data_IF_794464063698
#
_entry.id   IF_794464063698
#
_cell.length_a   1.000
_cell.length_b   1.000
_cell.length_c   1.000
_cell.angle_alpha   90.00
_cell.angle_beta   90.00
_cell.angle_gamma   90.00
#
_symmetry.space_group_name_H-M   'P 1'
#
loop_
_entity.id
_entity.type
_entity.pdbx_description
1 polymer ?
#
# COMPACT_ATOMS: atom_id res chain seq x y z
N UNK A 1 -7.96 11.81 28.81
CA UNK A 1 -6.95 11.85 28.40
C UNK A 1 -7.91 10.69 27.09
N UNK A 2 -7.13 11.74 25.54
CA UNK A 2 -7.63 11.54 24.32
C UNK A 2 -7.13 9.96 24.30
N UNK A 3 -8.02 9.25 23.63
CA UNK A 3 -8.13 7.61 23.56
C UNK A 3 -6.37 7.82 22.18
N UNK A 4 -5.70 7.13 22.31
CA UNK A 4 -4.48 7.12 21.20
C UNK A 4 -5.48 6.41 19.68
N UNK A 5 -4.57 6.68 18.97
CA UNK A 5 -5.04 5.88 17.08
C UNK A 5 -4.73 4.23 17.87
N UNK A 6 -5.75 3.20 17.46
CA UNK A 6 -5.88 1.71 17.36
C UNK A 6 -4.68 1.02 17.49
N UNK A 7 -3.50 1.71 16.65
CA UNK A 7 -2.59 0.95 16.18
C UNK A 7 -1.34 1.47 17.17
N UNK A 8 -1.62 2.42 18.08
CA UNK A 8 -0.43 2.46 19.14
C UNK A 8 -0.24 1.69 20.69
N UNK A 9 -1.30 0.92 20.50
CA UNK A 9 -1.83 -0.37 21.16
C UNK A 9 -1.79 -1.79 20.38
N UNK A 10 -1.11 -1.88 19.24
CA UNK A 10 -0.80 -3.19 18.34
C UNK A 10 0.79 -3.36 18.60
N UNK A 11 1.09 -3.78 19.65
CA UNK A 11 2.51 -4.57 19.61
C UNK A 11 3.11 -5.58 18.94
N UNK A 12 1.84 -6.50 18.78
CA UNK A 12 2.07 -7.90 18.56
C UNK A 12 2.91 -7.81 17.33
N UNK A 13 3.63 -9.06 17.72
CA UNK A 13 4.54 -9.96 16.16
C UNK A 13 3.61 -10.25 15.60
N UNK A 14 3.85 -10.19 13.88
CA UNK A 14 3.09 -10.89 13.10
C UNK A 14 3.47 -12.28 12.81
N UNK A 15 2.94 -13.02 11.91
CA UNK A 15 3.46 -14.20 11.89
C UNK A 15 3.73 -13.70 10.18
N UNK A 16 5.03 -14.16 9.96
CA UNK A 16 5.81 -13.46 8.59
C UNK A 16 5.60 -15.06 7.60
N UNK A 17 5.49 -14.73 6.46
CA UNK A 17 5.47 -15.75 5.14
C UNK A 17 6.22 -15.45 4.15
N UNK A 18 7.05 -16.33 3.25
CA UNK A 18 8.24 -15.65 2.34
C UNK A 18 7.54 -17.46 1.38
N UNK A 19 6.84 -17.12 0.53
CA UNK A 19 6.82 -18.02 -0.37
C UNK A 19 6.59 -17.95 -1.97
N UNK A 20 6.60 -19.09 -1.89
CA UNK A 20 7.05 -18.76 -4.18
C UNK A 20 5.49 -19.59 -4.39
N UNK A 21 4.92 -18.38 -5.37
CA UNK A 21 3.90 -17.74 -6.13
C UNK A 21 3.69 -18.05 -7.78
N UNK A 22 4.67 -18.45 -8.40
CA UNK A 22 4.83 -18.72 -9.20
C UNK A 22 6.91 -19.08 -9.41
N UNK A 23 7.30 -19.61 -10.84
CA UNK A 23 8.47 -19.96 -10.96
C UNK A 23 9.35 -18.56 -10.52
N UNK A 24 10.35 -18.48 -10.00
CA UNK A 24 10.84 -17.29 -8.98
C UNK A 24 10.43 -16.04 -8.58
N UNK A 25 9.35 -16.49 -8.82
CA UNK A 25 8.65 -15.33 -7.99
C UNK A 25 8.05 -15.52 -6.48
N UNK A 26 8.19 -14.78 -5.28
CA UNK A 26 7.86 -14.96 -4.03
C UNK A 26 7.14 -13.70 -3.63
N UNK A 27 5.92 -14.32 -2.52
CA UNK A 27 5.49 -13.35 -1.74
C UNK A 27 5.77 -13.05 -0.43
N UNK A 28 6.38 -12.26 0.19
CA UNK A 28 6.41 -11.63 1.84
C UNK A 28 5.58 -11.18 2.46
N UNK A 29 4.43 -12.28 2.89
CA UNK A 29 3.14 -11.67 3.68
C UNK A 29 3.63 -11.31 5.01
N UNK A 30 2.56 -10.86 5.79
CA UNK A 30 2.71 -10.51 7.50
C UNK A 30 1.48 -10.05 8.32
N UNK A 31 0.05 -11.23 7.99
CA UNK A 31 -0.98 -11.07 8.41
C UNK A 31 -1.43 -9.30 8.44
N UNK A 32 -1.65 -8.82 7.52
CA UNK A 32 -2.09 -7.53 7.27
C UNK A 32 -0.99 -6.31 7.65
N UNK A 33 0.13 -6.52 7.71
CA UNK A 33 1.35 -5.95 7.44
C UNK A 33 1.97 -5.96 6.22
N UNK A 34 2.41 -4.53 6.02
CA UNK A 34 2.97 -4.32 4.53
C UNK A 34 3.63 -5.80 3.66
N UNK A 35 3.10 -5.95 2.36
CA UNK A 35 3.44 -6.97 1.98
C UNK A 35 4.64 -6.74 1.29
N UNK A 36 6.00 -7.42 0.48
CA UNK A 36 6.69 -6.83 -0.17
C UNK A 36 6.87 -8.31 -1.56
N UNK A 37 6.94 -8.06 -2.59
CA UNK A 37 7.45 -9.20 -3.79
C UNK A 37 8.80 -9.18 -4.10
N UNK A 38 9.02 -10.69 -4.84
CA UNK A 38 10.70 -10.69 -5.42
C UNK A 38 10.16 -11.35 -6.55
N UNK A 39 11.23 -10.90 -7.68
CA UNK A 39 11.16 -11.33 -9.10
C UNK A 39 12.32 -11.82 -9.27
N UNK A 40 12.74 -13.32 -9.63
CA UNK A 40 14.00 -13.57 -9.46
C UNK A 40 14.28 -14.10 -11.26
N UNK A 41 15.06 -12.79 -11.82
CA UNK A 41 15.11 -13.81 -13.15
C UNK A 41 16.31 -14.46 -13.47
N UNK A 42 16.92 -14.46 -14.73
CA UNK A 42 18.76 -14.82 -15.49
C UNK A 42 19.44 -15.00 -14.38
N UNK A 43 19.44 -13.65 -14.23
CA UNK A 43 20.86 -13.12 -13.37
C UNK A 43 20.57 -12.25 -12.72
N UNK A 44 19.63 -11.49 -12.49
CA UNK A 44 19.02 -10.47 -10.86
C UNK A 44 17.87 -10.73 -10.76
N UNK A 45 17.74 -10.06 -9.68
CA UNK A 45 16.30 -10.00 -8.84
C UNK A 45 15.93 -8.79 -9.00
N UNK A 46 14.67 -8.25 -8.76
CA UNK A 46 13.56 -6.99 -8.67
C UNK A 46 12.62 -7.26 -7.37
N UNK A 47 13.02 -6.39 -6.13
CA UNK A 47 12.05 -6.21 -5.06
C UNK A 47 11.00 -5.01 -5.15
N UNK A 48 10.01 -6.12 -4.79
CA UNK A 48 8.64 -5.02 -4.91
C UNK A 48 8.28 -4.68 -3.46
N UNK A 49 8.56 -3.39 -3.07
CA UNK A 49 8.31 -2.18 -1.65
C UNK A 49 9.41 -2.96 -0.90
N UNK A 50 9.58 -2.00 -0.33
CA UNK A 50 11.64 -2.11 0.23
C UNK A 50 10.95 -2.41 2.21
N UNK A 51 9.82 -2.99 2.16
CA UNK A 51 9.52 -2.60 3.80
C UNK A 51 9.93 -0.98 4.64
N UNK A 52 9.35 -1.15 5.70
CA UNK A 52 9.45 0.20 6.47
C UNK A 52 10.69 0.99 6.85
N UNK A 53 11.79 0.26 7.27
CA UNK A 53 12.56 0.10 7.91
C UNK A 53 14.34 -0.59 7.52
N UNK A 54 14.84 0.19 7.00
CA UNK A 54 16.26 -0.65 6.89
C UNK A 54 16.60 -2.32 7.59
N UNK A 55 16.46 -2.11 8.55
CA UNK A 55 16.07 -3.39 9.75
C UNK A 55 15.26 -4.53 9.31
N UNK A 56 13.76 -3.93 9.01
CA UNK A 56 12.85 -4.54 8.06
C UNK A 56 13.55 -5.46 7.36
N UNK A 57 14.02 -3.94 5.69
CA UNK A 57 14.22 -4.79 4.54
C UNK A 57 15.44 -5.76 4.79
N UNK A 58 16.55 -5.73 5.36
CA UNK A 58 17.42 -6.77 5.85
C UNK A 58 16.76 -8.04 5.81
N UNK A 59 15.68 -8.27 6.92
CA UNK A 59 15.35 -9.43 7.01
C UNK A 59 14.48 -10.22 5.73
N UNK A 60 14.16 -9.41 5.17
CA UNK A 60 13.73 -9.61 3.38
C UNK A 60 15.01 -10.12 2.83
N UNK A 61 16.11 -9.09 2.99
CA UNK A 61 16.88 -9.55 1.88
C UNK A 61 17.85 -11.26 2.47
N UNK A 62 17.65 -10.91 3.73
CA UNK A 62 18.10 -12.50 3.92
C UNK A 62 17.29 -13.38 3.54
N UNK A 63 16.07 -13.61 3.44
CA UNK A 63 15.02 -14.33 3.24
C UNK A 63 15.45 -14.86 1.36
N UNK A 64 15.47 -13.82 0.19
CA UNK A 64 15.77 -13.56 -0.85
C UNK A 64 16.98 -14.04 -1.25
N UNK A 65 18.19 -14.47 -0.21
CA UNK A 65 19.44 -14.88 -0.27
C UNK A 65 19.50 -16.54 0.30
N UNK A 66 18.17 -17.18 0.94
CA UNK A 66 17.94 -18.44 0.83
C UNK A 66 17.29 -19.03 -0.54
N UNK A 67 16.41 -18.84 -1.45
CA UNK A 67 15.99 -18.75 -2.66
C UNK A 67 16.98 -18.56 -3.93
N UNK A 68 17.81 -17.47 -3.80
CA UNK A 68 18.76 -17.33 -5.34
C UNK A 68 20.29 -16.79 -4.42
N UNK A 69 21.56 -16.89 -4.91
CA UNK A 69 22.64 -16.28 -5.07
C UNK A 69 22.57 -14.82 -5.86
N UNK A 70 21.64 -14.71 -6.73
CA UNK A 70 21.63 -13.52 -7.54
C UNK A 70 21.57 -11.93 -7.43
N UNK A 71 21.88 -11.31 -7.58
CA UNK A 71 22.12 -9.89 -6.91
C UNK A 71 20.64 -9.17 -7.18
N UNK A 72 20.21 -8.47 -6.09
CA UNK A 72 18.86 -7.73 -6.20
C UNK A 72 18.92 -6.72 -6.75
N UNK A 73 18.99 -5.93 -8.10
CA UNK A 73 19.63 -5.45 -8.93
C UNK A 73 18.88 -4.04 -8.80
N UNK A 74 17.38 -4.26 -8.48
CA UNK A 74 16.11 -3.17 -8.98
C UNK A 74 15.46 -3.70 -8.03
N UNK A 75 15.10 -2.16 -7.17
CA UNK A 75 13.70 -2.64 -5.84
C UNK A 75 12.86 -1.06 -6.69
N UNK A 76 11.76 -2.05 -6.91
CA UNK A 76 10.15 -0.54 -7.31
C UNK A 76 9.61 -0.45 -5.80
N UNK A 77 9.49 0.61 -5.91
CA UNK A 77 8.60 1.66 -4.76
C UNK A 77 7.20 1.67 -5.72
N UNK A 78 5.91 1.01 -5.31
CA UNK A 78 4.96 0.76 -5.78
C UNK A 78 4.01 1.90 -5.28
N UNK A 79 4.34 2.71 -4.35
CA UNK A 79 3.76 4.02 -4.39
C UNK A 79 4.74 4.99 -2.82
N UNK A 80 4.41 5.48 -2.73
CA UNK A 80 5.36 6.86 -1.79
C UNK A 80 5.08 6.58 -0.36
N UNK A 81 4.54 5.81 0.37
CA UNK A 81 3.62 5.67 1.75
C UNK A 81 5.41 5.04 2.46
N UNK A 82 5.64 5.75 3.67
CA UNK A 82 6.60 5.53 4.40
C UNK A 82 6.67 4.06 4.58
N UNK A 83 6.09 3.35 4.85
CA UNK A 83 5.92 1.62 5.48
C UNK A 83 6.22 1.05 3.83
N UNK A 84 6.48 1.09 2.99
CA UNK A 84 7.06 1.25 1.63
C UNK A 84 8.28 0.82 1.28
N UNK A 85 8.72 2.57 1.34
CA UNK A 85 9.77 3.03 0.81
C UNK A 85 10.98 3.10 1.40
N UNK A 86 10.91 3.49 2.86
CA UNK A 86 12.06 4.10 3.81
C UNK A 86 12.97 2.58 4.23
N UNK A 87 12.90 1.63 3.58
CA UNK A 87 13.89 0.36 4.02
C UNK A 87 14.80 0.69 2.64
N UNK A 88 14.37 0.86 1.85
CA UNK A 88 14.96 1.30 0.42
C UNK A 88 16.84 1.42 0.50
N UNK A 89 17.39 2.25 1.82
CA UNK A 89 18.60 1.91 1.70
C UNK A 89 19.33 0.99 2.65
N UNK A 90 18.71 -0.14 2.68
CA UNK A 90 19.38 -1.15 2.84
C UNK A 90 20.02 -2.10 2.08
N UNK A 91 18.78 -2.02 0.59
CA UNK A 91 19.25 -2.57 -0.66
C UNK A 91 20.76 -1.78 -1.82
N UNK A 92 22.02 -2.44 -0.65
CA UNK A 92 23.10 -1.75 -1.55
C UNK A 92 23.30 -2.33 -3.02
N UNK A 93 23.54 -1.14 -3.69
CA UNK A 93 23.95 -1.14 -4.88
C UNK A 93 22.86 -1.61 -5.92
N UNK A 94 21.59 -1.58 -5.29
CA UNK A 94 20.66 -1.34 -6.33
C UNK A 94 19.60 -0.16 -6.71
N UNK A 95 19.55 0.02 -8.25
CA UNK A 95 18.38 1.19 -8.54
C UNK A 95 17.00 1.05 -7.75
N UNK A 96 16.51 2.22 -7.49
CA UNK A 96 15.34 2.13 -6.48
C UNK A 96 14.75 2.85 -8.07
N UNK A 97 12.94 2.31 -8.36
CA UNK A 97 12.79 3.05 -9.30
C UNK A 97 11.11 3.35 -8.79
N UNK A 98 10.86 4.59 -9.12
CA UNK A 98 9.24 4.62 -8.85
C UNK A 98 8.25 5.62 -10.50
N UNK A 99 7.59 6.10 -10.11
CA UNK A 99 6.83 6.54 -11.24
C UNK A 99 7.46 7.81 -10.64
N UNK A 100 7.23 8.84 -11.87
CA UNK A 100 7.62 10.43 -11.97
C UNK A 100 6.53 11.21 -10.63
N UNK A 101 5.30 10.64 -10.63
CA UNK A 101 4.30 10.65 -9.53
C UNK A 101 4.59 10.47 -7.98
N UNK A 102 5.04 9.11 -7.87
CA UNK A 102 5.43 8.53 -6.67
C UNK A 102 6.80 9.60 -6.55
N UNK A 103 7.48 9.61 -7.08
CA UNK A 103 8.61 10.64 -6.84
C UNK A 103 8.55 12.35 -6.07
N UNK A 104 7.50 12.40 -7.43
CA UNK A 104 7.05 14.10 -6.65
C UNK A 104 6.33 13.87 -5.33
N UNK A 105 5.60 13.03 -5.46
CA UNK A 105 4.65 12.47 -4.02
C UNK A 105 5.46 12.59 -2.50
N UNK A 106 6.99 11.85 -2.67
CA UNK A 106 7.76 11.61 -1.64
C UNK A 106 9.02 12.93 -1.78
N UNK A 107 9.03 13.99 -2.49
CA UNK A 107 9.36 15.44 -2.54
C UNK A 107 7.78 16.12 -1.87
N UNK A 108 7.07 16.27 -2.18
CA UNK A 108 5.63 17.10 -1.94
C UNK A 108 5.60 16.76 0.24
N UNK A 109 5.53 15.66 -0.02
CA UNK A 109 4.84 15.34 1.31
C UNK A 109 5.14 13.60 2.35
N UNK A 110 6.62 13.38 1.79
CA UNK A 110 7.32 11.91 2.23
C UNK A 110 7.26 12.46 3.76
N UNK A 111 8.20 13.40 3.72
CA UNK A 111 9.15 13.78 5.51
C UNK A 111 7.43 14.04 6.40
N UNK A 112 6.57 14.63 5.91
CA UNK A 112 4.98 14.36 6.95
C UNK A 112 4.47 13.12 7.14
N UNK A 113 4.34 11.94 5.54
CA UNK A 113 3.87 10.99 5.97
C UNK A 113 4.75 10.04 6.97
N UNK A 114 6.29 9.96 7.20
CA UNK A 114 7.49 9.32 7.52
C UNK A 114 6.78 9.54 8.96
N UNK A 115 6.49 10.96 9.65
CA UNK A 115 6.74 11.30 10.78
C UNK A 115 5.07 11.47 11.49
N UNK A 116 3.91 11.10 10.71
CA UNK A 116 2.49 11.12 10.66
C UNK A 116 2.90 9.30 11.24
N UNK A 117 3.09 8.70 10.29
CA UNK A 117 3.09 7.30 10.62
C UNK A 117 4.31 6.45 11.23
N UNK A 118 5.19 6.66 11.66
CA UNK A 118 6.13 6.24 13.06
C UNK A 118 5.55 6.59 14.04
N UNK A 119 4.55 7.73 14.40
CA UNK A 119 3.76 8.43 15.73
C UNK A 119 2.70 7.66 15.79
N UNK A 120 1.89 7.10 14.74
CA UNK A 120 0.76 6.63 14.36
C UNK A 120 0.53 5.34 14.88
N UNK A 121 1.43 4.30 14.44
CA UNK A 121 1.56 2.58 14.05
C UNK A 121 3.25 2.60 14.22
N UNK A 122 3.93 2.52 15.36
CA UNK A 122 5.25 2.59 16.34
C UNK A 122 5.94 1.12 15.62
N UNK A 123 4.71 0.28 15.61
CA UNK A 123 5.66 -1.44 15.42
C UNK A 123 5.54 -1.45 14.11
N UNK A 124 5.30 -1.01 12.92
CA UNK A 124 5.18 -0.54 11.56
C UNK A 124 6.84 -0.39 11.25
N UNK A 125 7.44 0.52 11.77
CA UNK A 125 8.62 1.11 12.23
C UNK A 125 9.78 0.19 13.42
N UNK A 126 9.79 -0.81 13.37
CA UNK A 126 10.83 -1.27 13.84
C UNK A 126 12.66 -0.91 13.70
N UNK A 127 13.14 -0.56 14.75
CA UNK A 127 14.44 -0.01 14.75
C UNK A 127 14.54 0.98 13.58
N UNK A 128 13.36 2.32 13.89
CA UNK A 128 13.27 2.98 13.18
C UNK A 128 14.80 4.53 13.47
N UNK A 129 15.74 4.66 14.16
CA UNK A 129 16.72 5.04 14.40
C UNK A 129 17.99 3.93 13.42
N UNK A 130 17.43 3.49 12.42
CA UNK A 130 18.08 2.53 10.85
C UNK A 130 17.58 3.89 9.55
N UNK A 131 16.99 3.89 9.58
CA UNK A 131 15.92 5.38 8.89
C UNK A 131 17.08 6.04 8.63
N UNK A 132 17.83 6.71 7.15
CA UNK A 132 18.98 7.24 6.81
C UNK A 132 17.88 8.89 6.61
N UNK A 133 16.84 9.12 6.39
CA UNK A 133 16.16 10.25 5.64
C UNK A 133 15.00 9.49 4.69
N UNK A 134 14.30 10.38 4.01
CA UNK A 134 13.53 10.02 2.79
C UNK A 134 14.57 8.95 1.77
N UNK A 135 13.77 7.89 1.02
CA UNK A 135 14.46 7.57 -0.18
C UNK A 135 13.86 7.92 -1.52
N UNK A 136 15.20 8.21 -2.36
CA UNK A 136 15.19 9.05 -3.36
C UNK A 136 15.10 8.13 -4.52
N UNK A 137 14.35 7.34 -5.21
CA UNK A 137 14.43 6.52 -6.32
C UNK A 137 15.31 7.38 -7.68
N UNK A 138 16.32 6.59 -7.94
CA UNK A 138 17.21 6.81 -8.89
C UNK A 138 16.96 6.83 -10.26
N UNK A 139 15.80 5.59 -11.02
CA UNK A 139 15.30 5.72 -11.92
C UNK A 139 13.73 6.26 -12.06
N UNK A 140 13.52 6.99 -12.68
CA UNK A 140 11.69 7.20 -12.75
C UNK A 140 11.42 7.07 -14.26
N UNK A 141 9.84 7.05 -14.13
CA UNK A 141 9.27 6.70 -15.54
C UNK A 141 7.74 7.58 -15.19
N UNK A 142 7.28 7.98 -16.58
CA UNK A 142 5.82 8.52 -16.32
C UNK A 142 4.85 7.54 -16.23
N UNK A 143 4.50 6.39 -17.36
CA UNK A 143 3.54 5.61 -16.76
C UNK A 143 3.65 4.33 -16.86
N UNK A 144 4.76 3.60 -18.13
CA UNK A 144 4.83 2.25 -18.11
C UNK A 144 6.46 2.29 -18.11
N UNK A 145 7.18 1.18 -17.74
CA UNK A 145 8.22 0.71 -18.35
C UNK A 145 8.79 -0.79 -18.41
N UNK A 146 9.34 -1.56 -19.12
CA UNK A 146 9.81 -2.66 -18.93
C UNK A 146 11.23 -2.91 -18.66
N UNK A 147 11.63 -3.78 -17.28
CA UNK A 147 13.02 -4.46 -17.02
C UNK A 147 12.88 -5.35 -17.36
N UNK A 148 13.96 -5.83 -17.91
CA UNK A 148 14.67 -7.31 -17.95
C UNK A 148 15.67 -7.08 -17.70
N UNK A 149 15.14 -8.89 -16.40
CA UNK A 149 15.65 -9.56 -15.84
C UNK A 149 16.77 -11.11 -16.42
N UNK A 150 17.20 -10.54 -17.56
CA UNK A 150 18.19 -11.39 -18.33
C UNK A 150 16.80 -11.37 -19.56
N UNK A 151 16.23 -12.84 -19.42
CA UNK A 151 14.97 -12.89 -20.61
C UNK A 151 13.58 -12.49 -20.03
N UNK A 152 13.46 -12.64 -18.52
CA UNK A 152 12.56 -12.51 -18.00
C UNK A 152 12.26 -10.64 -18.06
N UNK A 153 10.59 -10.63 -18.50
CA UNK A 153 10.24 -8.87 -18.63
C UNK A 153 9.62 -8.89 -17.12
N UNK A 154 9.88 -7.72 -16.60
CA UNK A 154 8.64 -7.41 -15.48
C UNK A 154 8.04 -5.67 -16.06
N UNK A 155 6.98 -6.18 -16.76
CA UNK A 155 6.28 -4.78 -17.01
C UNK A 155 5.87 -3.81 -15.73
N UNK A 156 6.29 -2.50 -15.67
CA UNK A 156 5.84 -1.80 -14.21
C UNK A 156 4.61 -0.67 -15.29
N UNK A 157 3.64 -0.53 -14.35
CA UNK A 157 2.68 0.24 -15.20
C UNK A 157 1.60 0.85 -13.91
N UNK A 158 1.97 2.36 -14.39
CA UNK A 158 0.40 3.09 -13.97
C UNK A 158 -0.71 3.07 -14.50
N UNK A 159 -2.01 2.29 -14.27
CA UNK A 159 -2.99 1.69 -14.53
C UNK A 159 -4.19 2.71 -14.33
N UNK A 160 -3.90 3.69 -13.17
CA UNK A 160 -4.58 4.39 -12.77
C UNK A 160 -4.81 5.00 -11.26
N UNK A 161 -4.80 6.43 -11.35
CA UNK A 161 -5.26 6.92 -9.53
C UNK A 161 -5.89 5.71 -9.23
N UNK A 162 -5.39 5.42 -7.53
CA UNK A 162 -6.14 4.74 -6.71
C UNK A 162 -5.91 4.79 -5.20
N UNK A 163 -5.20 4.04 -4.45
CA UNK A 163 -4.45 4.21 -3.26
C UNK A 163 -3.26 5.82 -3.35
N UNK A 164 -3.04 5.74 -4.16
CA UNK A 164 -2.26 7.65 -4.43
C UNK A 164 -2.57 7.85 -5.59
N UNK A 165 -2.02 9.00 -6.30
CA UNK A 165 -1.74 9.55 -7.58
C UNK A 165 -0.64 8.88 -8.22
N UNK A 166 0.41 7.90 -7.44
CA UNK A 166 1.67 8.06 -7.91
C UNK A 166 1.89 5.79 -8.46
N UNK A 167 0.05 5.06 -7.46
CA UNK A 167 0.74 3.90 -7.68
C UNK A 167 0.81 3.04 -9.22
N UNK A 168 1.60 2.28 -9.28
CA UNK A 168 2.48 1.12 -10.06
C UNK A 168 2.64 -0.24 -9.67
N UNK A 169 1.84 -1.03 -10.52
CA UNK A 169 1.55 -2.39 -10.93
C UNK A 169 3.47 -3.07 -11.47
N UNK A 170 3.15 -4.38 -10.90
CA UNK A 170 4.70 -4.79 -11.52
C UNK A 170 4.24 -6.38 -11.88
N UNK A 171 3.55 -6.28 -13.05
CA UNK A 171 3.49 -7.70 -13.88
C UNK A 171 4.61 -8.40 -14.64
N UNK A 172 4.49 -9.72 -14.43
CA UNK A 172 5.34 -10.49 -15.22
C UNK A 172 4.55 -11.44 -16.13
N UNK A 173 4.49 -11.42 -17.96
CA UNK A 173 3.67 -11.69 -18.38
C UNK A 173 4.20 -13.28 -18.78
N UNK A 174 5.11 -13.87 -18.11
CA UNK A 174 5.88 -15.37 -18.39
C UNK A 174 4.82 -15.80 -17.16
N UNK A 175 4.14 -15.66 -16.60
CA UNK A 175 3.72 -16.38 -15.41
C UNK A 175 2.25 -15.98 -14.98
N UNK A 176 1.94 -14.63 -15.60
CA UNK A 176 0.89 -14.18 -15.42
C UNK A 176 -0.08 -13.56 -14.07
N UNK A 177 1.43 -13.20 -13.44
CA UNK A 177 1.64 -12.89 -11.91
C UNK A 177 1.75 -11.59 -11.76
N UNK A 178 1.02 -10.73 -10.88
CA UNK A 178 0.97 -9.13 -10.68
C UNK A 178 1.14 -8.93 -9.15
N UNK A 179 2.12 -8.02 -8.73
CA UNK A 179 2.34 -7.58 -7.94
C UNK A 179 1.33 -5.84 -7.74
N UNK A 180 0.73 -5.82 -7.08
CA UNK A 180 -0.32 -4.57 -7.21
C UNK A 180 0.15 -3.55 -6.24
N UNK A 181 0.75 -3.53 -5.42
CA UNK A 181 0.86 -2.72 -4.02
C UNK A 181 -0.30 -2.42 -3.38
N UNK A 182 -0.51 -1.53 -2.91
CA UNK A 182 -2.22 -1.02 -2.35
C UNK A 182 -3.13 -0.78 -2.83
N UNK A 183 -2.88 -1.10 -4.23
CA UNK A 183 -4.50 -0.91 -5.06
C UNK A 183 -5.33 -2.20 -4.99
N UNK A 184 -4.75 -3.25 -4.59
CA UNK A 184 -5.85 -4.84 -3.80
C UNK A 184 -5.42 -4.73 -2.28
N UNK A 185 -5.82 -4.94 -1.64
CA UNK A 185 -5.87 -5.36 -0.19
C UNK A 185 -6.67 -6.72 0.14
N UNK A 186 -6.73 -7.77 0.57
CA UNK A 186 -7.04 -8.82 0.95
C UNK A 186 -6.95 -9.24 2.84
N UNK A 187 -8.48 -8.94 3.20
CA UNK A 187 -8.58 -9.61 4.56
C UNK A 187 -7.96 -8.34 5.32
N UNK A 188 -7.45 -7.39 5.02
CA UNK A 188 -6.82 -5.82 5.34
C UNK A 188 -7.99 -4.77 5.12
N UNK A 189 -8.16 -4.01 6.06
CA UNK A 189 -8.41 -2.38 5.56
C UNK A 189 -7.75 -1.58 4.79
N UNK A 190 -8.25 -1.60 3.17
CA UNK A 190 -7.40 -0.17 2.50
C UNK A 190 -7.48 1.22 3.40
N UNK A 191 -5.95 1.59 3.32
CA UNK A 191 -5.54 2.62 3.59
C UNK A 191 -6.15 3.51 2.83
N UNK A 192 -6.95 4.50 3.17
CA UNK A 192 -7.79 5.44 1.94
C UNK A 192 -6.84 7.08 2.46
N UNK A 193 -6.22 7.29 3.31
CA UNK A 193 -5.70 8.58 3.45
C UNK A 193 -5.23 9.56 2.35
N UNK A 194 -4.71 8.75 1.50
CA UNK A 194 -4.34 9.66 -0.03
C UNK A 194 -4.82 9.41 -1.46
N UNK A 195 -5.84 8.27 -0.90
CA UNK A 195 -6.65 7.90 -2.31
C UNK A 195 -8.15 8.64 -2.86
N UNK A 196 -7.85 8.37 -4.28
CA UNK A 196 -9.09 8.63 -5.30
C UNK A 196 -10.26 7.72 -5.68
N UNK A 197 -10.98 8.15 -4.88
CA UNK A 197 -12.21 7.14 -4.60
C UNK A 197 -13.10 7.17 -6.04
N UNK A 198 -13.12 8.21 -6.37
CA UNK A 198 -14.18 8.25 -7.77
C UNK A 198 -13.27 7.65 -9.05
N UNK A 199 -11.38 7.25 -9.06
CA UNK A 199 -10.78 7.19 -9.85
C UNK A 199 -10.58 5.57 -9.84
N UNK A 200 -10.11 4.78 -8.25
CA UNK A 200 -9.51 3.70 -7.76
C UNK A 200 -10.41 2.98 -8.31
N UNK A 201 -12.35 2.30 -8.06
CA UNK A 201 -13.04 1.43 -8.79
C UNK A 201 -12.42 0.97 -10.46
N UNK A 202 -12.35 2.36 -11.22
CA UNK A 202 -11.99 1.85 -12.42
C UNK A 202 -10.63 1.39 -12.92
N UNK A 203 -9.65 1.96 -11.97
CA UNK A 203 -8.20 1.56 -11.37
C UNK A 203 -7.98 0.03 -11.37
N UNK A 204 -9.01 -0.83 -10.33
CA UNK A 204 -9.16 -2.01 -10.41
C UNK A 204 -10.17 -3.02 -11.53
N UNK A 205 -11.06 -2.02 -12.29
CA UNK A 205 -11.34 -2.69 -13.36
C UNK A 205 -9.95 -2.81 -14.52
N UNK A 206 -9.30 -2.01 -14.39
CA UNK A 206 -8.42 -1.64 -15.78
C UNK A 206 -7.37 -3.15 -15.08
N UNK A 207 -7.19 -3.73 -13.44
CA UNK A 207 -6.64 -4.46 -13.55
C UNK A 207 -6.90 -5.94 -13.86
N UNK A 208 -8.55 -6.12 -13.43
CA UNK A 208 -9.14 -7.20 -13.95
C UNK A 208 -8.95 -7.48 -15.35
N UNK A 209 -9.15 -6.85 -16.02
CA UNK A 209 -9.10 -6.73 -17.31
C UNK A 209 -7.63 -7.51 -17.78
N UNK A 210 -6.42 -7.05 -17.24
CA UNK A 210 -5.40 -7.73 -17.40
C UNK A 210 -5.43 -9.51 -17.19
N UNK A 211 -6.15 -9.71 -16.49
CA UNK A 211 -6.82 -11.46 -15.84
C UNK A 211 -5.44 -11.94 -15.52
N UNK A 212 -4.90 -11.36 -14.27
CA UNK A 212 -4.03 -12.00 -13.61
C UNK A 212 -4.48 -13.62 -13.68
N UNK A 213 -3.54 -14.08 -13.12
CA UNK A 213 -3.07 -15.51 -12.74
C UNK A 213 -2.90 -16.21 -11.22
N UNK A 214 -2.13 -15.23 -10.92
CA UNK A 214 -2.27 -14.83 -9.44
C UNK A 214 -2.02 -13.47 -8.88
N UNK A 215 -1.84 -12.78 -7.63
CA UNK A 215 -1.70 -11.63 -7.23
C UNK A 215 -0.97 -11.12 -5.83
N UNK A 216 -0.16 -10.80 -6.26
CA UNK A 216 0.75 -10.34 -4.28
C UNK A 216 -0.63 -8.97 -4.39
N UNK A 217 -0.99 -8.90 -3.32
CA UNK A 217 -1.73 -7.60 -2.75
C UNK A 217 -0.82 -6.47 -1.80
N UNK A 218 -1.59 -5.44 -1.64
CA UNK A 218 -0.70 -4.75 -0.78
C UNK A 218 -0.14 -5.37 0.98
N UNK A 219 -1.25 -5.88 1.29
CA UNK A 219 -1.22 -6.65 2.32
C UNK A 219 -2.33 -7.94 2.85
N UNK A 220 -2.30 -8.71 3.30
CA UNK A 220 -2.96 -10.30 3.36
C UNK A 220 -2.19 -11.30 2.46
N UNK A 221 -2.81 -12.27 2.43
CA UNK A 221 -2.41 -13.30 1.92
C UNK A 221 -2.49 -13.19 0.26
N UNK A 222 -1.27 -14.00 -0.52
CA UNK A 222 -1.09 -14.10 -2.03
C UNK A 222 -2.58 -14.93 -2.39
N UNK A 223 -2.78 -14.22 -3.33
CA UNK A 223 -4.25 -14.59 -4.13
C UNK A 223 -3.22 -15.59 -5.28
N UNK A 224 -3.45 -16.91 -5.11
CA UNK A 224 -2.68 -17.72 -6.35
C UNK A 224 -3.43 -18.77 -7.50
N UNK A 225 -4.59 -18.23 -7.52
CA UNK A 225 -5.76 -18.49 -8.08
C UNK A 225 -6.32 -17.45 -9.06
N UNK A 226 -6.93 -17.94 -9.96
CA UNK A 226 -7.65 -16.60 -10.55
C UNK A 226 -8.93 -16.19 -10.07
N UNK A 227 -9.67 -17.68 -9.38
CA UNK A 227 -11.14 -16.80 -8.74
C UNK A 227 -10.47 -16.45 -7.46
N UNK A 228 -9.26 -16.34 -6.35
CA UNK A 228 -8.78 -15.43 -5.53
C UNK A 228 -8.63 -14.40 -6.06
N UNK A 229 -7.85 -13.77 -7.33
CA UNK A 229 -7.60 -12.47 -7.54
C UNK A 229 -8.96 -11.80 -8.06
N UNK A 230 -10.01 -12.28 -8.56
CA UNK A 230 -11.19 -11.60 -8.29
C UNK A 230 -12.07 -11.63 -7.50
N UNK A 231 -11.59 -12.76 -6.41
CA UNK A 231 -12.56 -11.86 -5.05
C UNK A 231 -12.12 -10.89 -4.31
N UNK A 232 -10.55 -11.13 -4.39
CA UNK A 232 -9.73 -10.03 -4.12
C UNK A 232 -9.77 -8.09 -4.23
N UNK A 233 -10.12 -8.59 -5.86
CA UNK A 233 -10.28 -7.04 -6.62
C UNK A 233 -11.71 -6.89 -5.84
N UNK A 234 -12.42 -7.66 -5.92
CA UNK A 234 -14.14 -7.19 -5.85
C UNK A 234 -14.07 -7.11 -4.25
N UNK A 235 -13.82 -7.69 -3.49
CA UNK A 235 -13.40 -7.27 -1.89
C UNK A 235 -12.92 -5.73 -1.30
N UNK A 236 -12.17 -5.74 -2.35
CA UNK A 236 -11.32 -3.99 -2.49
C UNK A 236 -12.28 -2.85 -2.72
N UNK A 237 -12.90 -2.81 -4.34
CA UNK A 237 -14.36 -2.51 -4.60
C UNK A 237 -15.34 -2.39 -3.83
N UNK A 238 -15.94 -3.44 -2.93
CA UNK A 238 -16.55 -3.39 -2.15
C UNK A 238 -16.34 -2.76 -0.49
N UNK A 239 -15.21 -2.66 -0.19
CA UNK A 239 -14.70 -1.69 0.97
C UNK A 239 -14.62 -0.17 0.32
N UNK A 240 -13.94 0.01 -1.08
CA UNK A 240 -14.07 1.28 -1.02
C UNK A 240 -15.90 1.90 -1.78
N UNK A 241 -16.01 0.85 -2.58
CA UNK A 241 -17.59 1.95 -2.80
C UNK A 241 -18.78 1.73 -0.95
N UNK A 242 -18.69 1.02 -0.58
CA UNK A 242 -19.28 1.02 0.68
C UNK A 242 -19.02 2.25 1.56
N UNK A 243 -17.88 2.47 1.83
CA UNK A 243 -16.73 3.46 2.93
C UNK A 243 -17.53 4.94 1.97
N UNK A 244 -16.99 5.13 0.76
CA UNK A 244 -17.60 6.04 -0.48
C UNK A 244 -19.04 6.68 -0.20
N UNK A 245 -19.72 5.41 -0.74
CA UNK A 245 -21.13 6.32 -1.08
C UNK A 245 -22.16 6.57 0.55
N UNK A 246 -21.58 5.81 1.58
CA UNK A 246 -21.94 6.08 2.79
C UNK A 246 -21.16 7.76 3.26
N UNK A 247 -20.29 7.98 2.64
CA UNK A 247 -19.73 9.26 3.16
C UNK A 247 -20.37 10.44 2.18
N UNK A 248 -20.56 9.85 0.67
CA UNK A 248 -21.13 11.15 0.00
C UNK A 248 -22.51 11.35 0.49
N UNK A 249 -22.87 10.34 1.50
CA UNK A 249 -24.92 10.61 1.19
C UNK A 249 -25.16 11.53 2.63
N UNK A 250 -23.50 11.54 3.18
CA UNK A 250 -23.62 12.07 4.93
C UNK A 250 -22.95 13.55 4.55
N UNK A 251 -22.14 13.93 3.39
CA UNK A 251 -21.66 15.23 2.98
C UNK A 251 -23.21 15.63 1.98
N UNK A 252 -23.53 15.40 1.13
CA UNK A 252 -25.25 15.70 1.15
C UNK A 252 -26.02 16.07 1.74
N UNK A 253 -26.68 15.17 2.94
CA UNK A 253 -27.18 16.07 4.58
C UNK A 253 -26.58 17.02 5.15
N UNK A 254 -25.24 17.37 4.48
CA UNK A 254 -24.69 18.59 5.75
C UNK A 254 -24.04 18.12 6.55
N UNK A 255 -23.89 16.60 6.95
CA UNK A 255 -23.66 16.27 8.21
C UNK A 255 -22.10 16.73 8.90
N UNK A 256 -21.35 16.61 9.87
CA UNK A 256 -20.37 17.10 10.19
C UNK A 256 -19.42 15.88 9.99
N UNK A 257 -17.99 15.68 9.96
CA UNK A 257 -17.27 15.03 9.52
C UNK A 257 -17.53 13.75 11.20
N UNK A 258 -17.85 14.00 12.02
CA UNK A 258 -17.91 13.09 13.30
C UNK A 258 -19.70 12.53 12.71
N UNK A 259 -20.09 12.92 12.37
CA UNK A 259 -21.79 12.49 12.31
C UNK A 259 -21.62 11.31 10.54
N UNK A 260 -20.59 11.50 9.74
CA UNK A 260 -20.38 11.59 8.90
C UNK A 260 -19.65 9.68 8.94
N UNK A 261 -18.84 9.72 9.81
CA UNK A 261 -17.63 8.82 10.88
C UNK A 261 -18.51 7.81 11.66
N UNK A 262 -19.47 8.41 11.95
CA UNK A 262 -20.67 7.16 13.09
C UNK A 262 -21.51 6.44 11.69
N UNK A 263 -21.68 7.47 10.88
CA UNK A 263 -23.12 6.75 9.77
C UNK A 263 -21.88 5.51 8.84
N UNK A 264 -21.05 6.60 8.31
CA UNK A 264 -20.20 5.34 7.78
C UNK A 264 -19.57 4.10 8.40
N UNK A 265 -19.36 4.09 9.52
CA UNK A 265 -18.98 2.68 10.34
C UNK A 265 -20.31 1.91 10.68
N UNK A 266 -21.25 2.57 10.58
CA UNK A 266 -22.69 1.64 10.47
C UNK A 266 -22.63 0.50 9.12
N UNK A 267 -22.74 1.27 7.83
CA UNK A 267 -22.61 0.39 6.62
C UNK A 267 -20.92 -0.54 6.73
N UNK A 268 -19.93 0.17 7.20
CA UNK A 268 -18.94 -0.65 7.14
C UNK A 268 -18.36 -2.27 8.26
N UNK A 269 -18.90 -1.87 9.23
CA UNK A 269 -18.67 -2.43 10.45
C UNK A 269 -19.49 -4.13 10.38
N UNK A 270 -20.56 -4.22 9.29
CA UNK A 270 -21.30 -5.17 9.01
C UNK A 270 -20.24 -6.37 8.54
N UNK A 271 -19.51 -5.76 7.50
CA UNK A 271 -18.60 -6.27 6.36
C UNK A 271 -17.23 -6.79 6.68
N UNK A 272 -16.48 -5.32 7.27
CA UNK A 272 -15.36 -5.33 7.24
C UNK A 272 -14.70 -4.88 8.65
N UNK A 273 -15.39 -4.91 9.77
CA UNK A 273 -14.53 -4.92 11.17
C UNK A 273 -13.56 -5.42 11.35
N UNK A 274 -13.79 -6.94 10.70
CA UNK A 274 -12.55 -8.02 11.41
C UNK A 274 -11.09 -8.04 10.55
N UNK A 275 -11.34 -7.14 9.60
CA UNK A 275 -10.00 -6.85 8.68
C UNK A 275 -9.14 -6.58 9.11
N UNK A 276 -7.31 -7.00 9.59
CA UNK A 276 -6.62 -5.77 9.60
C UNK A 276 -6.27 -4.90 9.51
N UNK A 277 -5.65 -4.11 10.52
CA UNK A 277 -5.58 -2.88 10.76
C UNK A 277 -6.71 -1.95 10.54
N UNK A 278 -8.74 -2.66 10.63
CA UNK A 278 -9.65 -1.92 10.19
C UNK A 278 -9.76 -0.40 10.99
N UNK A 279 -9.40 -0.54 12.87
CA UNK A 279 -9.46 0.22 13.69
C UNK A 279 -8.72 1.54 13.05
N UNK A 280 -7.54 1.13 12.73
CA UNK A 280 -6.36 1.97 12.65
C UNK A 280 -7.07 3.11 11.26
N UNK A 281 -7.50 2.24 10.13
CA UNK A 281 -7.32 2.81 8.91
C UNK A 281 -9.08 3.73 8.94
N UNK A 282 -10.14 3.38 9.39
CA UNK A 282 -11.13 3.73 9.14
C UNK A 282 -11.30 5.46 9.26
N UNK A 283 -10.44 6.08 10.34
CA UNK A 283 -10.81 7.35 10.76
C UNK A 283 -9.77 8.33 9.79
N UNK A 284 -9.00 7.85 8.86
CA UNK A 284 -8.10 8.34 8.06
C UNK A 284 -9.14 8.11 6.44
N UNK A 285 -9.97 7.15 6.47
CA UNK A 285 -10.98 7.08 5.37
C UNK A 285 -11.52 7.69 5.26
N UNK A 286 -12.50 8.18 6.31
CA UNK A 286 -13.83 8.88 6.57
C UNK A 286 -13.24 9.89 5.94
N UNK A 287 -12.45 10.51 6.86
CA UNK A 287 -11.62 12.06 6.67
C UNK A 287 -11.39 12.21 4.81
N UNK A 288 -10.81 11.39 4.49
CA UNK A 288 -10.81 11.90 3.13
C UNK A 288 -11.64 11.65 1.70
N UNK A 289 -12.38 10.45 2.41
CA UNK A 289 -13.81 10.69 1.86
C UNK A 289 -14.89 11.87 1.59
N UNK A 290 -15.06 12.30 2.75
CA UNK A 290 -15.28 13.44 3.32
C UNK A 290 -14.84 14.81 2.58
N UNK A 291 -13.46 15.05 2.50
CA UNK A 291 -12.51 16.12 1.98
C UNK A 291 -13.00 15.50 0.51
N UNK A 292 -13.11 14.54 -0.27
CA UNK A 292 -13.17 14.57 -1.81
C UNK A 292 -14.83 14.95 -2.22
N UNK A 293 -16.00 14.01 -1.60
CA UNK A 293 -17.15 14.10 -1.28
C UNK A 293 -17.52 15.59 -1.33
N UNK A 294 -16.44 16.64 -0.79
CA UNK A 294 -17.07 18.06 -0.79
C UNK A 294 -15.91 18.82 -2.05
N UNK A 295 -15.69 18.05 -2.68
CA UNK A 295 -14.39 18.61 -4.10
C UNK A 295 -13.71 19.08 -3.59
N UNK A 296 -13.16 18.73 -2.93
CA UNK A 296 -11.66 18.38 -1.97
C UNK A 296 -10.43 17.48 -3.23
N UNK A 297 -10.25 17.38 -4.45
CA UNK A 297 -10.07 16.46 -5.45
C UNK A 297 -8.66 15.90 -4.72
N UNK A 298 -7.15 17.01 -4.79
CA UNK A 298 -6.31 16.48 -4.52
C UNK A 298 -5.91 16.25 -2.66
N UNK A 299 -5.59 14.74 -2.26
CA UNK A 299 -5.56 14.83 -0.71
C UNK A 299 -5.15 15.83 0.08
N UNK A 300 -5.52 16.30 0.90
CA UNK A 300 -4.72 17.15 1.94
C UNK A 300 -3.41 16.59 2.77
N UNK A 301 -2.46 16.88 2.56
CA UNK A 301 -1.09 16.52 3.54
C UNK A 301 -1.27 15.98 4.93
N UNK A 302 -1.14 14.53 5.20
CA UNK A 302 -1.00 14.08 6.34
C UNK A 302 0.29 14.74 7.17
N UNK A 303 -0.42 15.04 8.36
CA UNK A 303 0.87 15.52 9.20
C UNK A 303 0.55 15.22 10.62
N UNK A 304 1.33 15.12 11.92
CA UNK A 304 1.24 14.31 12.81
C UNK A 304 0.28 15.59 13.76
N UNK A 305 0.16 16.63 13.49
CA UNK A 305 -0.70 17.52 13.81
C UNK A 305 -1.83 17.39 12.98
N UNK A 306 -2.48 17.25 12.20
CA UNK A 306 -3.67 17.04 11.58
C UNK A 306 -4.19 15.50 12.03
N UNK A 307 -3.43 14.57 11.79
CA UNK A 307 -3.38 13.26 12.88
C UNK A 307 -4.27 13.44 14.02
N UNK A 308 -4.38 14.04 14.67
CA UNK A 308 -4.90 14.97 16.26
C UNK A 308 -5.62 15.10 16.28
N UNK A 309 -5.99 16.77 15.68
CA UNK A 309 -6.68 17.16 15.04
C UNK A 309 -8.08 16.69 14.67
N UNK A 310 -7.85 15.79 13.79
CA UNK A 310 -8.67 15.11 12.89
C UNK A 310 -9.45 13.77 14.01
N UNK A 311 -8.28 13.19 14.94
CA UNK A 311 -8.85 12.28 16.04
C UNK A 311 -9.67 12.57 16.94
N UNK A 312 -9.04 13.86 17.53
CA UNK A 312 -10.30 15.05 18.62
C UNK A 312 -11.48 14.76 17.68
N UNK A 313 -11.77 15.33 16.51
CA UNK A 313 -12.90 15.77 16.29
C UNK A 313 -13.99 14.78 16.28
N UNK A 314 -13.37 13.53 15.87
CA UNK A 314 -14.13 12.40 15.59
C UNK A 314 -14.39 11.52 17.32
N UNK A 315 -13.56 11.91 18.31
CA UNK A 315 -14.01 11.83 19.64
C UNK A 315 -15.13 12.29 20.13
N UNK A 316 -15.81 13.61 19.46
CA UNK A 316 -17.15 14.40 20.12
C UNK A 316 -15.94 15.29 21.39
#
# INVERSE_FOLDING_TARGET
MSKGFASTGDLSEKKVSFDQIGPGLYAFTAEGDPNSGVIVGDDSCMVIDAQATPAMASDLIARVAKVTDKPIKYVLLSHYHAVRVLGASAFKGAEILASDATRGLIAERGKQDMDSEIGRFPRLFRAVETIPGLTWPSITFPDQMSVWLGRREVRIMHIGRGHTAGDVIAAVPDCGVVFSGDLVEYHSACYCGDAHFTDWPQTLDNLAEMQPTALVPGRGAALTTPEMVKDGIAMTTDFLTTLYDSVKDSVAKGRSLKDAFDFARVAMDPKFKTFAIYEHCLPFNVSRAYDEARGIEWPVIWTAERDREMWAALQG
#
